data_IF_649373412581
#
_entry.id   IF_649373412581
#
_cell.length_a   1.000
_cell.length_b   1.000
_cell.length_c   1.000
_cell.angle_alpha   90.00
_cell.angle_beta   90.00
_cell.angle_gamma   90.00
#
_symmetry.space_group_name_H-M   'P 1'
#
loop_
_entity.id
_entity.type
_entity.pdbx_description
1 polymer ?
#
# COMPACT_ATOMS: atom_id res chain seq x y z
N UNK A 1 31.30 14.54 8.88
CA UNK A 1 30.03 14.48 8.56
C UNK A 1 30.12 12.34 8.07
N UNK A 2 29.28 11.97 8.72
CA UNK A 2 28.81 10.21 8.94
C UNK A 2 27.71 10.33 8.19
N UNK A 3 28.12 9.64 6.76
CA UNK A 3 27.29 9.54 5.66
C UNK A 3 25.94 8.54 6.31
N UNK A 4 25.04 8.72 6.21
CA UNK A 4 23.63 8.35 6.85
C UNK A 4 23.29 7.27 6.06
N UNK A 5 23.22 5.97 6.44
CA UNK A 5 23.63 4.80 5.40
C UNK A 5 21.87 4.29 5.89
N UNK A 6 21.44 4.44 4.47
CA UNK A 6 19.94 4.37 3.80
C UNK A 6 19.58 2.68 3.66
N UNK A 7 18.53 2.44 3.89
CA UNK A 7 18.45 1.01 3.19
C UNK A 7 17.84 1.26 1.87
N UNK A 8 18.84 0.06 1.02
CA UNK A 8 18.37 0.35 -0.47
C UNK A 8 17.00 0.04 -0.85
N UNK A 9 15.87 -0.71 0.30
CA UNK A 9 14.68 -1.16 -0.39
C UNK A 9 13.63 -1.06 1.22
N UNK A 10 12.72 -0.56 1.09
CA UNK A 10 11.62 -0.36 1.80
C UNK A 10 10.48 -1.14 1.82
N UNK A 11 10.11 -2.20 2.41
CA UNK A 11 8.95 -3.00 2.12
C UNK A 11 7.81 -2.69 3.01
N UNK A 12 6.59 -2.65 3.08
CA UNK A 12 5.24 -2.28 3.58
C UNK A 12 4.34 -3.43 2.86
N UNK A 13 3.84 -3.75 4.43
CA UNK A 13 2.22 -4.82 4.09
C UNK A 13 1.78 -3.80 4.22
N UNK A 14 0.61 -3.91 3.87
CA UNK A 14 -1.18 -3.15 3.60
C UNK A 14 -2.16 -3.36 4.77
N UNK A 15 -2.73 -3.95 5.15
CA UNK A 15 -3.43 -4.26 6.06
C UNK A 15 -2.59 -4.05 7.43
N UNK A 16 -3.53 -2.84 7.62
CA UNK A 16 -3.28 -1.87 9.62
C UNK A 16 -1.41 -1.54 9.70
N UNK A 17 -1.33 -1.22 8.04
CA UNK A 17 0.03 -0.51 7.68
C UNK A 17 -0.22 0.40 7.15
N UNK A 18 -0.75 0.57 6.10
CA UNK A 18 -1.12 2.08 5.40
C UNK A 18 -2.61 2.03 5.33
N UNK A 19 -3.09 1.60 5.78
CA UNK A 19 -5.15 1.61 6.06
C UNK A 19 -5.40 1.30 7.08
N UNK A 20 -6.29 1.53 8.09
CA UNK A 20 -6.27 0.91 9.65
C UNK A 20 -7.37 -0.23 9.44
N UNK A 21 -7.47 -1.64 7.60
CA UNK A 21 -8.80 -2.16 8.03
C UNK A 21 -7.77 -3.35 7.26
N UNK A 22 -7.96 -4.66 7.03
CA UNK A 22 -8.39 -6.05 6.72
C UNK A 22 -9.25 -5.70 5.51
N UNK A 23 -8.40 -5.61 3.78
CA UNK A 23 -9.26 -5.53 2.78
C UNK A 23 -10.47 -5.95 2.00
N UNK A 24 -10.06 -7.34 2.65
CA UNK A 24 -10.53 -8.78 2.71
C UNK A 24 -11.81 -9.11 3.39
N UNK A 25 -12.44 -8.54 4.53
CA UNK A 25 -12.76 -8.27 5.37
C UNK A 25 -13.86 -7.10 6.08
N UNK A 26 -13.68 -5.77 5.86
CA UNK A 26 -14.10 -4.61 6.29
C UNK A 26 -14.96 -3.64 5.21
N UNK A 27 -13.97 -4.02 4.08
CA UNK A 27 -15.08 -2.97 3.05
C UNK A 27 -15.18 -3.88 1.97
N UNK A 28 -15.98 -3.58 0.94
CA UNK A 28 -16.75 -4.24 -0.58
C UNK A 28 -16.10 -3.62 -1.73
N UNK A 29 -14.89 -3.83 -2.45
CA UNK A 29 -14.69 -3.81 -3.52
C UNK A 29 -16.09 -3.63 -4.28
N UNK A 30 -15.88 -3.19 -5.64
CA UNK A 30 -14.91 -2.05 -5.87
C UNK A 30 -14.59 -0.78 -5.45
N UNK A 31 -14.03 -0.40 -5.48
CA UNK A 31 -13.63 0.81 -5.24
C UNK A 31 -13.79 2.14 -5.94
N UNK A 32 -14.23 3.32 -5.53
CA UNK A 32 -14.39 4.47 -6.70
C UNK A 32 -13.68 5.42 -5.83
N UNK A 33 -13.50 6.90 -6.81
CA UNK A 33 -13.04 8.14 -6.12
C UNK A 33 -14.62 8.71 -6.48
N UNK A 34 -15.00 9.46 -4.73
CA UNK A 34 -16.19 10.22 -5.02
C UNK A 34 -15.75 11.41 -4.62
N UNK A 35 -15.84 12.50 -5.45
CA UNK A 35 -15.21 13.80 -5.34
C UNK A 35 -14.03 13.78 -4.85
N UNK A 36 -13.98 13.70 -3.61
CA UNK A 36 -12.43 14.19 -2.85
C UNK A 36 -12.14 12.57 -1.71
N UNK A 37 -13.33 11.95 -1.72
CA UNK A 37 -13.04 11.04 -0.58
C UNK A 37 -12.27 9.18 -1.99
N UNK A 38 -12.27 8.68 -1.29
CA UNK A 38 -12.61 7.19 -2.38
C UNK A 38 -13.74 6.67 -0.80
N UNK A 39 -14.55 5.68 -1.49
CA UNK A 39 -15.55 5.05 -1.28
C UNK A 39 -15.57 3.46 -2.02
N UNK A 40 -16.14 2.77 -0.83
CA UNK A 40 -16.33 1.39 -1.25
C UNK A 40 -17.74 1.00 -2.64
N UNK A 41 -18.07 -0.27 -2.59
CA UNK A 41 -19.26 -0.49 -3.26
C UNK A 41 -20.81 -0.03 -2.50
N UNK A 42 -20.61 -0.32 -1.29
CA UNK A 42 -21.64 0.49 -0.79
C UNK A 42 -21.68 2.00 0.09
N UNK A 43 -21.02 2.67 -0.82
CA UNK A 43 -20.52 4.46 -0.08
C UNK A 43 -19.77 3.94 1.01
N UNK A 44 -19.34 3.64 1.74
CA UNK A 44 -18.35 3.29 2.65
C UNK A 44 -17.07 3.82 2.47
N UNK A 45 -16.69 4.88 3.36
CA UNK A 45 -15.22 5.94 3.40
C UNK A 45 -14.22 4.85 3.62
N UNK A 46 -13.32 4.51 2.41
CA UNK A 46 -11.98 3.92 2.44
C UNK A 46 -11.18 5.17 2.58
N UNK A 47 -10.41 4.79 4.01
CA UNK A 47 -9.50 5.88 3.99
C UNK A 47 -8.13 5.49 4.70
N UNK A 48 -7.00 5.87 4.78
CA UNK A 48 -5.23 5.78 4.75
C UNK A 48 -5.26 5.94 6.30
N UNK A 49 -3.92 5.74 7.10
CA UNK A 49 -3.12 6.27 8.18
C UNK A 49 -2.68 8.00 7.58
N UNK A 50 -3.51 8.93 8.33
CA UNK A 50 -3.05 10.37 8.11
C UNK A 50 -1.69 10.58 7.39
N UNK A 51 -0.57 10.31 7.65
CA UNK A 51 0.72 10.39 7.42
C UNK A 51 1.16 9.06 6.21
N UNK A 52 0.43 8.18 5.89
CA UNK A 52 1.43 7.05 4.87
C UNK A 52 1.94 7.66 3.74
N UNK A 53 1.20 8.70 3.09
CA UNK A 53 1.06 9.16 1.67
C UNK A 53 2.43 10.00 2.00
N UNK A 54 2.23 10.46 2.96
CA UNK A 54 3.63 11.59 3.68
C UNK A 54 5.28 10.89 3.78
N UNK A 55 4.95 9.43 4.17
CA UNK A 55 6.05 8.67 4.87
C UNK A 55 6.79 7.87 3.29
N UNK A 56 5.69 7.47 2.40
CA UNK A 56 5.90 7.05 1.10
C UNK A 56 6.28 8.51 -0.26
N UNK A 57 6.07 10.00 0.40
CA UNK A 57 6.76 10.66 -0.64
C UNK A 57 8.11 11.31 0.05
N UNK A 58 8.35 10.73 1.33
CA UNK A 58 9.43 10.77 1.97
C UNK A 58 10.50 9.65 2.01
N UNK A 59 10.81 8.86 1.64
CA UNK A 59 10.84 7.28 1.01
C UNK A 59 11.69 8.14 -0.07
N UNK A 60 10.97 8.46 -1.24
CA UNK A 60 10.95 9.21 -2.21
C UNK A 60 11.99 10.08 -2.85
N UNK A 61 11.74 10.75 -1.50
CA UNK A 61 12.65 12.30 -1.90
C UNK A 61 13.93 11.50 -1.51
N UNK A 62 14.22 10.61 -0.72
CA UNK A 62 15.19 10.05 -0.14
C UNK A 62 16.11 8.65 -1.19
N UNK A 63 15.57 8.60 -1.92
CA UNK A 63 15.65 7.64 -2.99
C UNK A 63 16.16 6.21 -2.43
N UNK A 64 15.19 6.12 -1.68
CA UNK A 64 15.03 4.42 -1.41
C UNK A 64 13.91 3.64 -2.28
N UNK A 65 14.02 2.76 -2.99
CA UNK A 65 13.33 1.81 -3.60
C UNK A 65 12.35 1.95 -2.60
N UNK A 66 11.10 1.18 -2.90
CA UNK A 66 9.82 0.84 -2.07
C UNK A 66 9.08 -0.48 -2.86
N UNK A 67 8.67 -1.31 -1.94
CA UNK A 67 7.84 -2.42 -2.40
C UNK A 67 6.80 -2.86 -1.20
N UNK A 68 5.63 -3.08 -1.99
CA UNK A 68 4.47 -4.14 -1.39
C UNK A 68 5.26 -5.83 -0.91
N UNK A 69 4.47 -6.22 0.24
CA UNK A 69 4.45 -7.26 0.42
C UNK A 69 3.48 -7.90 1.54
N UNK A 70 2.17 -8.31 1.05
CA UNK A 70 1.16 -8.47 1.04
C UNK A 70 0.12 -10.00 1.40
N UNK A 71 -0.40 -10.42 2.19
CA UNK A 71 -0.77 -12.21 2.19
C UNK A 71 -1.95 -11.96 1.78
N UNK A 72 -2.64 -10.09 1.75
CA UNK A 72 -4.83 -10.70 1.80
C UNK A 72 -4.80 -11.64 0.16
N UNK A 73 -6.18 -12.25 0.40
CA UNK A 73 -7.03 -12.77 -0.42
C UNK A 73 -7.20 -12.03 -2.12
N UNK A 74 -7.79 -10.69 -1.48
CA UNK A 74 -8.33 -9.20 -2.12
C UNK A 74 -7.15 -8.11 -3.12
N UNK A 75 -6.70 -9.63 -3.78
CA UNK A 75 -5.74 -8.91 -4.83
C UNK A 75 -6.19 -7.93 -5.53
N UNK A 76 -7.41 -7.86 -5.95
CA UNK A 76 -7.87 -6.71 -7.00
C UNK A 76 -8.32 -5.63 -6.67
N UNK A 77 -8.52 -5.43 -5.37
CA UNK A 77 -8.92 -4.53 -4.48
C UNK A 77 -7.65 -3.93 -3.86
N UNK A 78 -6.95 -4.72 -3.47
CA UNK A 78 -5.66 -3.69 -2.97
C UNK A 78 -4.92 -2.83 -4.28
N UNK A 79 -4.37 -3.33 -5.31
CA UNK A 79 -4.07 -2.70 -6.43
C UNK A 79 -5.12 -1.72 -7.18
N UNK A 80 -6.23 -2.02 -7.19
CA UNK A 80 -7.03 -0.67 -7.15
C UNK A 80 -6.76 0.65 -6.22
N UNK A 81 -7.20 -0.21 -4.87
CA UNK A 81 -7.03 1.25 -3.84
C UNK A 81 -5.30 2.15 -4.15
N UNK A 82 -4.28 1.29 -4.10
CA UNK A 82 -3.09 1.62 -4.57
C UNK A 82 -3.27 2.53 -5.89
N UNK A 83 -3.78 2.42 -6.86
CA UNK A 83 -3.98 2.78 -8.19
C UNK A 83 -5.02 4.75 -7.62
N UNK A 84 -6.05 4.21 -6.87
CA UNK A 84 -6.52 5.47 -6.77
C UNK A 84 -6.20 6.29 -5.75
N UNK A 85 -5.63 5.71 -5.16
CA UNK A 85 -4.40 6.54 -3.37
C UNK A 85 -3.08 7.07 -4.59
N UNK A 86 -3.16 6.95 -5.58
CA UNK A 86 -1.93 7.59 -6.76
C UNK A 86 -0.70 7.43 -6.45
N UNK A 87 -0.32 5.97 -5.49
CA UNK A 87 0.19 5.47 -4.94
C UNK A 87 1.24 4.21 -5.77
N UNK A 88 0.85 4.30 -7.28
CA UNK A 88 1.29 3.32 -8.46
C UNK A 88 3.03 3.61 -8.58
N UNK A 89 3.51 4.96 -8.52
CA UNK A 89 4.58 5.54 -8.68
C UNK A 89 5.67 5.20 -7.83
N UNK A 90 5.29 5.12 -6.67
CA UNK A 90 5.95 4.59 -4.96
C UNK A 90 6.59 3.10 -5.22
N UNK A 91 5.98 2.28 -5.22
CA UNK A 91 6.08 0.97 -5.62
C UNK A 91 7.05 0.15 -6.86
N UNK A 92 8.08 0.05 -6.46
CA UNK A 92 9.06 -0.83 -7.67
C UNK A 92 8.47 -2.29 -7.81
N UNK A 93 7.94 -2.69 -6.52
CA UNK A 93 7.63 -4.44 -6.39
C UNK A 93 6.51 -4.46 -6.01
N UNK A 94 5.50 -5.08 -6.30
CA UNK A 94 3.97 -5.57 -5.50
C UNK A 94 3.65 -6.90 -5.27
N UNK A 95 4.08 -7.43 -4.36
CA UNK A 95 3.72 -8.90 -4.31
C UNK A 95 2.69 -9.16 -3.10
N UNK A 96 1.73 -9.50 -4.12
CA UNK A 96 0.36 -9.12 -3.03
C UNK A 96 -0.40 -10.70 -3.40
N UNK A 97 -0.42 -11.53 -2.55
CA UNK A 97 -1.36 -12.75 -2.39
C UNK A 97 -1.26 -13.65 -1.39
N UNK A 98 -1.93 -14.53 -1.09
CA UNK A 98 -2.14 -15.38 0.14
C UNK A 98 -0.65 -16.14 0.25
N UNK A 99 -0.28 -16.13 0.64
CA UNK A 99 1.54 -17.19 1.37
C UNK A 99 2.15 -16.85 2.56
N UNK A 100 3.30 -17.04 2.65
CA UNK A 100 4.39 -16.94 3.51
C UNK A 100 4.94 -15.79 2.91
N UNK A 101 5.52 -14.50 3.87
CA UNK A 101 6.44 -13.45 3.45
C UNK A 101 7.74 -13.44 3.29
N UNK A 102 8.04 -14.80 3.81
CA UNK A 102 9.32 -15.44 3.13
C UNK A 102 9.65 -15.88 1.61
N UNK A 103 8.26 -15.81 1.00
CA UNK A 103 8.12 -15.70 -0.18
C UNK A 103 7.70 -15.17 -0.91
N UNK A 104 7.53 -13.66 -0.53
CA UNK A 104 7.51 -12.40 -1.05
C UNK A 104 8.34 -11.76 -0.87
N UNK A 105 9.63 -12.05 -0.26
CA UNK A 105 10.82 -11.19 -0.62
C UNK A 105 12.06 -12.29 -1.68
N UNK A 106 11.48 -13.31 -1.79
CA UNK A 106 12.73 -14.27 -2.51
C UNK A 106 12.71 -13.87 -4.32
N UNK A 107 11.54 -13.13 -4.59
CA UNK A 107 11.47 -12.27 -5.68
C UNK A 107 12.02 -11.36 -6.17
#
# INVERSE_FOLDING_TARGET
MTSKILPKLVVFDLDYTLWPFWIDTHVTPPFRKDKNIIVDLHGSKVDTYKESTLVLQKLGELKCDMAVASRTSEIDGANQLIKLLDWESFFKYKEIYPGCKVSHFKQ
#
